data_IF_358086133725
#
_entry.id   IF_358086133725
#
_cell.length_a   1.000
_cell.length_b   1.000
_cell.length_c   1.000
_cell.angle_alpha   90.00
_cell.angle_beta   90.00
_cell.angle_gamma   90.00
#
_symmetry.space_group_name_H-M   'P 1'
#
loop_
_entity.id
_entity.type
_entity.pdbx_description
1 polymer ?
#
# COMPACT_ATOMS: atom_id res chain seq x y z
N UNK A 1 15.44 -36.86 -25.38
CA UNK A 1 14.48 -36.73 -24.81
C UNK A 1 14.56 -35.31 -24.32
N UNK A 2 14.09 -34.38 -25.50
CA UNK A 2 14.47 -32.94 -24.74
C UNK A 2 13.55 -32.51 -24.39
N UNK A 3 13.06 -32.09 -23.10
CA UNK A 3 12.49 -31.96 -22.47
C UNK A 3 12.99 -30.20 -21.90
N UNK A 4 11.74 -29.75 -22.67
CA UNK A 4 11.68 -28.12 -22.25
C UNK A 4 12.91 -27.08 -22.94
N UNK A 5 12.74 -27.19 -23.67
CA UNK A 5 13.41 -25.85 -24.56
C UNK A 5 12.30 -25.13 -23.92
N UNK A 6 13.39 -23.82 -23.70
CA UNK A 6 12.49 -22.39 -22.84
C UNK A 6 11.96 -21.67 -23.69
N UNK A 7 11.59 -22.20 -25.26
CA UNK A 7 10.87 -21.75 -26.23
C UNK A 7 9.32 -22.09 -26.05
N UNK A 8 8.93 -23.03 -25.21
CA UNK A 8 7.55 -24.03 -25.07
C UNK A 8 7.20 -22.61 -23.93
N UNK A 9 7.95 -22.18 -23.00
CA UNK A 9 7.25 -20.97 -22.23
C UNK A 9 7.04 -19.69 -22.53
N UNK A 10 7.86 -19.60 -23.45
CA UNK A 10 7.52 -18.30 -24.25
C UNK A 10 5.97 -18.26 -25.09
N UNK A 11 5.99 -19.67 -25.51
CA UNK A 11 4.73 -19.42 -26.26
C UNK A 11 3.35 -19.84 -24.82
N UNK A 12 3.88 -20.50 -24.25
CA UNK A 12 2.63 -20.52 -23.03
C UNK A 12 2.20 -19.22 -22.56
N UNK A 13 3.20 -18.03 -22.16
CA UNK A 13 3.13 -16.54 -21.56
C UNK A 13 2.36 -16.14 -23.03
N UNK A 14 2.87 -15.99 -24.19
CA UNK A 14 2.05 -15.62 -25.18
C UNK A 14 0.44 -15.38 -25.24
N UNK A 15 0.32 -17.01 -25.06
CA UNK A 15 -1.26 -17.75 -25.08
C UNK A 15 -1.66 -17.07 -23.84
N UNK A 16 -1.57 -17.00 -22.11
CA UNK A 16 -1.73 -16.25 -21.29
C UNK A 16 -2.25 -14.64 -21.48
N UNK A 17 -0.89 -14.21 -22.21
CA UNK A 17 -1.53 -12.59 -22.88
C UNK A 17 -1.95 -12.40 -23.62
N UNK A 18 -2.30 -13.46 -24.32
CA UNK A 18 -3.68 -13.35 -24.98
C UNK A 18 -5.11 -13.63 -24.72
N UNK A 19 -5.60 -14.18 -24.00
CA UNK A 19 -6.47 -14.88 -23.06
C UNK A 19 -7.17 -13.90 -22.11
N UNK A 20 -5.52 -12.90 -21.02
CA UNK A 20 -6.24 -12.28 -20.03
C UNK A 20 -5.94 -10.65 -20.55
N UNK A 21 -5.19 -10.69 -21.62
CA UNK A 21 -4.73 -9.16 -22.03
C UNK A 21 -3.75 -8.83 -21.44
N UNK A 22 -3.04 -7.96 -22.45
CA UNK A 22 -1.67 -7.57 -21.73
C UNK A 22 -1.66 -6.40 -20.64
N UNK A 23 -2.69 -6.01 -20.15
CA UNK A 23 -3.03 -4.66 -19.31
C UNK A 23 -3.86 -5.42 -18.04
N UNK A 24 -3.97 -6.73 -17.82
CA UNK A 24 -4.60 -7.35 -16.71
C UNK A 24 -3.09 -8.17 -16.20
N UNK A 25 -2.20 -8.63 -16.84
CA UNK A 25 -1.06 -9.65 -16.13
C UNK A 25 -0.49 -8.46 -15.01
N UNK A 26 -0.28 -7.47 -15.69
CA UNK A 26 0.99 -6.38 -14.69
C UNK A 26 0.38 -6.22 -13.51
N UNK A 27 -1.49 -5.68 -13.80
CA UNK A 27 -2.39 -5.65 -12.36
C UNK A 27 -2.63 -6.62 -11.49
N UNK A 28 -2.44 -7.92 -11.49
CA UNK A 28 -2.91 -8.80 -11.14
C UNK A 28 -1.78 -9.25 -10.24
N UNK A 29 0.09 -9.01 -11.44
CA UNK A 29 1.30 -9.44 -10.69
C UNK A 29 1.42 -8.36 -9.12
N UNK A 30 1.11 -6.99 -9.73
CA UNK A 30 1.01 -5.93 -8.97
C UNK A 30 0.47 -6.33 -7.14
N UNK A 31 -1.07 -6.96 -7.70
CA UNK A 31 -1.67 -7.32 -6.13
C UNK A 31 -1.19 -8.29 -5.60
N UNK A 32 -0.66 -9.01 -6.54
CA UNK A 32 0.00 -10.85 -5.97
C UNK A 32 1.28 -10.17 -5.07
N UNK A 33 2.02 -8.97 -5.53
CA UNK A 33 3.25 -9.26 -5.23
C UNK A 33 3.32 -8.18 -4.03
N UNK A 34 2.12 -7.37 -3.72
CA UNK A 34 2.06 -6.53 -2.38
C UNK A 34 1.90 -7.52 -1.21
N UNK A 35 0.77 -8.53 -1.59
CA UNK A 35 0.38 -9.48 -0.90
C UNK A 35 1.50 -10.21 -0.27
N UNK A 36 2.39 -11.26 -1.76
CA UNK A 36 3.73 -11.40 -1.18
C UNK A 36 4.78 -10.87 -0.53
N UNK A 37 4.95 -9.58 -0.48
CA UNK A 37 5.47 -8.43 0.13
C UNK A 37 5.55 -8.14 1.54
N UNK A 38 4.24 -7.93 1.79
CA UNK A 38 3.55 -8.21 3.14
C UNK A 38 3.79 -9.61 4.17
N UNK A 39 3.46 -10.83 3.24
CA UNK A 39 3.69 -11.89 3.77
C UNK A 39 5.17 -12.42 4.12
N UNK A 40 6.15 -11.83 2.84
CA UNK A 40 7.48 -12.13 3.51
C UNK A 40 7.96 -10.93 4.58
N UNK A 41 7.70 -10.03 4.59
CA UNK A 41 8.23 -8.91 5.98
C UNK A 41 7.94 -9.51 6.87
N UNK A 42 6.36 -10.12 7.21
CA UNK A 42 6.02 -10.83 8.32
C UNK A 42 6.63 -12.48 8.99
N UNK A 43 6.74 -13.05 7.96
CA UNK A 43 7.52 -14.16 7.93
C UNK A 43 9.31 -14.09 8.34
N UNK A 44 9.88 -13.41 7.68
CA UNK A 44 11.06 -12.74 8.27
C UNK A 44 11.10 -12.11 9.40
N UNK A 45 10.17 -11.31 10.10
CA UNK A 45 10.14 -10.95 11.54
C UNK A 45 9.68 -12.08 12.63
N UNK A 46 8.88 -13.12 11.82
CA UNK A 46 8.79 -14.01 12.66
C UNK A 46 10.28 -15.25 12.60
N UNK A 47 11.27 -14.92 12.01
CA UNK A 47 11.99 -15.48 12.19
C UNK A 47 13.85 -15.00 12.23
N UNK A 48 13.38 -13.43 12.80
CA UNK A 48 14.38 -12.17 13.14
C UNK A 48 13.85 -12.19 14.90
N UNK A 49 12.50 -12.88 14.81
CA UNK A 49 12.23 -12.62 16.92
C UNK A 49 13.33 -13.40 17.55
N UNK A 50 13.50 -14.26 16.98
CA UNK A 50 14.48 -15.35 17.97
C UNK A 50 16.07 -14.30 18.18
N UNK A 51 16.27 -13.51 17.77
CA UNK A 51 17.09 -12.86 17.82
C UNK A 51 17.09 -11.11 17.70
N UNK A 52 16.21 -10.65 18.88
CA UNK A 52 16.21 -9.44 19.26
C UNK A 52 16.53 -7.92 18.16
N UNK A 53 15.32 -6.75 18.57
CA UNK A 53 14.69 -6.41 19.39
C UNK A 53 13.83 -5.25 18.08
N UNK A 54 12.42 -4.12 19.25
CA UNK A 54 11.75 -4.31 18.22
C UNK A 54 11.47 -3.02 17.09
N UNK A 55 11.51 -3.15 15.72
CA UNK A 55 10.01 -2.95 14.77
C UNK A 55 10.56 -0.94 14.95
N UNK A 56 11.61 -0.46 13.61
CA UNK A 56 11.03 0.36 13.13
C UNK A 56 9.42 0.24 12.47
N UNK A 57 8.80 1.13 12.64
CA UNK A 57 8.20 1.33 12.02
C UNK A 57 8.24 2.73 10.69
N UNK A 58 8.54 1.73 9.15
CA UNK A 58 8.37 3.20 8.30
C UNK A 58 7.01 3.70 8.08
N UNK A 59 7.54 5.10 8.61
CA UNK A 59 6.32 5.91 7.78
C UNK A 59 6.24 5.86 5.93
N UNK A 60 5.22 5.80 5.22
CA UNK A 60 5.11 6.57 3.90
C UNK A 60 4.98 7.92 4.16
N UNK A 61 6.20 8.37 3.71
CA UNK A 61 6.45 10.16 2.68
C UNK A 61 5.65 10.22 1.78
N UNK A 62 4.43 10.45 1.57
CA UNK A 62 3.48 11.02 0.60
C UNK A 62 3.04 12.67 1.31
N UNK A 63 3.96 13.86 0.84
CA UNK A 63 4.18 14.92 0.56
C UNK A 63 2.64 15.16 -0.27
N UNK A 64 2.23 15.35 0.21
CA UNK A 64 1.15 16.27 -0.69
C UNK A 64 0.55 17.28 -0.30
N UNK A 65 0.91 18.33 0.38
CA UNK A 65 0.71 19.96 1.34
C UNK A 65 -0.78 19.97 0.03
N UNK A 66 -1.78 19.81 0.57
CA UNK A 66 -3.03 20.83 0.07
C UNK A 66 -3.09 22.15 0.80
N UNK A 67 -2.46 23.58 0.11
CA UNK A 67 -2.74 24.35 0.30
C UNK A 67 -3.98 24.70 1.39
N UNK A 68 -4.08 25.21 2.87
CA UNK A 68 -5.05 25.76 3.06
C UNK A 68 -4.95 27.14 2.80
N UNK A 69 -6.85 28.03 2.34
CA UNK A 69 -6.84 29.18 2.54
C UNK A 69 -8.25 29.67 3.15
N UNK A 70 -8.14 30.15 4.04
CA UNK A 70 -9.00 30.10 4.90
C UNK A 70 -9.90 30.55 3.74
N UNK A 71 -11.51 30.17 4.28
CA UNK A 71 -12.55 31.19 4.24
C UNK A 71 -13.44 31.44 5.58
N UNK A 72 -12.84 32.60 6.28
CA UNK A 72 -14.15 33.29 6.81
C UNK A 72 -15.23 33.60 6.80
N UNK A 73 -16.25 32.60 7.75
CA UNK A 73 -17.62 32.83 7.33
C UNK A 73 -18.30 31.70 7.66
N UNK A 74 -18.11 31.12 8.89
CA UNK A 74 -19.05 30.15 10.01
C UNK A 74 -18.96 31.01 11.08
N UNK A 75 -20.66 31.16 11.45
CA UNK A 75 -20.96 31.98 12.21
C UNK A 75 -21.68 31.06 13.45
N UNK A 76 -21.12 32.45 14.74
CA UNK A 76 -20.96 31.68 16.61
C UNK A 76 -22.22 30.97 16.34
N UNK A 77 -21.81 29.65 17.54
CA UNK A 77 -22.78 30.08 18.93
C UNK A 77 -22.40 29.64 19.58
N UNK A 78 -22.39 30.64 20.92
CA UNK A 78 -22.39 30.97 22.39
C UNK A 78 -21.26 30.62 22.87
N UNK A 79 -20.23 31.51 23.27
CA UNK A 79 -19.32 32.18 24.58
C UNK A 79 -20.44 32.57 25.68
N UNK A 80 -20.99 32.07 26.77
CA UNK A 80 -21.28 32.62 27.89
C UNK A 80 -20.56 31.34 28.72
N UNK A 81 -19.29 31.08 29.10
CA UNK A 81 -18.44 31.29 30.20
C UNK A 81 -18.88 32.91 31.53
N UNK A 82 -18.95 32.20 32.60
CA UNK A 82 -19.99 33.31 33.31
C UNK A 82 -19.16 34.52 33.70
N UNK A 83 -19.74 35.32 34.34
CA UNK A 83 -19.64 36.02 35.20
C UNK A 83 -20.76 36.94 36.57
N UNK A 84 -20.13 36.90 37.26
CA UNK A 84 -20.97 38.04 38.11
C UNK A 84 -22.28 37.73 39.11
N UNK A 85 -21.94 37.72 40.06
CA UNK A 85 -21.93 38.25 41.49
C UNK A 85 -23.81 39.33 41.41
N UNK A 86 -24.74 39.22 41.69
CA UNK A 86 -25.34 39.29 42.89
C UNK A 86 -26.27 38.63 43.54
#
# INVERSE_FOLDING_TARGET
>A
MGAFKPWHWIVLIVVVVLVFGAGRLPDIAKSLGQSMKVFKKEVKELREDDDQPPAQIQQPQEGTYYTQPTQQGQAAPSSQEGTSQH
#
